data_IF_607629291686
#
_entry.id   IF_607629291686
#
_cell.length_a   1.000
_cell.length_b   1.000
_cell.length_c   1.000
_cell.angle_alpha   90.00
_cell.angle_beta   90.00
_cell.angle_gamma   90.00
#
_symmetry.space_group_name_H-M   'P 1'
#
loop_
_entity.id
_entity.type
_entity.pdbx_description
1 polymer ?
#
# COMPACT_ATOMS: atom_id res chain seq x y z
N UNK A 1 -17.31 25.52 -6.33
CA UNK A 1 -16.62 24.78 -4.56
C UNK A 1 -15.94 25.30 -3.79
N UNK A 2 -14.87 25.40 -4.25
CA UNK A 2 -13.50 25.89 -3.36
C UNK A 2 -13.89 27.42 -2.82
N UNK A 3 -13.69 28.40 -3.89
CA UNK A 3 -14.07 29.42 -3.81
C UNK A 3 -15.35 29.93 -2.94
N UNK A 4 -16.53 28.51 -3.26
CA UNK A 4 -17.65 29.05 -2.73
C UNK A 4 -17.50 29.39 -1.18
N UNK A 5 -16.80 27.99 -0.66
CA UNK A 5 -16.77 27.54 1.05
C UNK A 5 -15.61 29.06 1.27
N UNK A 6 -14.54 28.94 0.85
CA UNK A 6 -13.16 29.17 1.36
C UNK A 6 -13.12 30.71 1.09
N UNK A 7 -14.00 31.21 -0.01
CA UNK A 7 -13.60 32.39 -0.46
C UNK A 7 -12.79 32.66 -1.77
N UNK A 8 -13.14 33.57 -2.39
CA UNK A 8 -12.88 34.19 -3.61
C UNK A 8 -11.28 33.57 -4.53
N UNK A 9 -10.09 34.10 -3.18
CA UNK A 9 -9.10 33.90 -3.19
C UNK A 9 -8.54 32.62 -3.42
N UNK A 10 -9.27 31.42 -2.89
CA UNK A 10 -9.13 29.92 -3.27
C UNK A 10 -9.61 29.61 -4.44
N UNK A 11 -8.71 29.80 -5.55
CA UNK A 11 -8.86 29.42 -6.99
C UNK A 11 -8.45 28.13 -7.53
N UNK A 12 -8.78 27.85 -8.41
CA UNK A 12 -7.98 26.42 -8.98
C UNK A 12 -6.38 26.85 -9.27
N UNK A 13 -6.25 28.00 -9.27
CA UNK A 13 -4.91 28.28 -9.77
C UNK A 13 -3.83 28.49 -8.43
N UNK A 14 -4.52 29.26 -7.28
CA UNK A 14 -4.05 28.76 -6.15
C UNK A 14 -3.92 27.87 -5.64
N UNK A 15 -4.70 26.91 -5.67
CA UNK A 15 -4.66 25.10 -4.77
C UNK A 15 -3.47 24.55 -5.78
N UNK A 16 -3.25 24.82 -7.16
CA UNK A 16 -2.63 24.20 -8.10
C UNK A 16 -0.86 24.68 -7.76
N UNK A 17 -0.88 25.70 -7.64
CA UNK A 17 0.09 26.47 -6.96
C UNK A 17 1.09 26.01 -5.69
N UNK A 18 -0.11 25.84 -5.07
CA UNK A 18 0.31 25.42 -3.53
C UNK A 18 0.59 23.93 -3.50
N UNK A 19 -0.09 23.33 -4.25
CA UNK A 19 -0.09 22.04 -4.40
C UNK A 19 2.19 21.92 -4.75
N UNK A 20 2.06 22.55 -5.88
CA UNK A 20 3.38 22.99 -6.77
C UNK A 20 4.52 22.77 -5.69
N UNK A 21 4.40 23.70 -4.65
CA UNK A 21 4.76 24.40 -3.76
C UNK A 21 5.62 23.18 -2.87
N UNK A 22 4.38 22.76 -2.23
CA UNK A 22 4.75 21.22 -1.55
C UNK A 22 5.69 20.20 -2.17
N UNK A 23 4.99 19.90 -3.47
CA UNK A 23 5.79 18.87 -4.08
C UNK A 23 7.26 19.25 -4.53
N UNK A 24 7.90 20.53 -4.36
CA UNK A 24 9.44 20.88 -4.37
C UNK A 24 10.11 21.04 -2.69
N UNK A 25 9.18 21.05 -1.35
CA UNK A 25 9.68 20.70 0.01
C UNK A 25 9.79 18.90 -0.03
N UNK A 26 8.29 18.15 -0.57
CA UNK A 26 8.17 16.98 -0.10
C UNK A 26 8.60 16.19 -1.37
N UNK A 27 9.73 16.09 -1.78
CA UNK A 27 10.21 15.14 -3.23
C UNK A 27 9.59 13.77 -2.77
N UNK A 28 8.70 13.61 -4.92
CA UNK A 28 8.46 12.22 -4.67
C UNK A 28 9.13 11.09 -4.39
N UNK A 29 8.88 9.62 -4.15
CA UNK A 29 9.75 8.31 -3.07
C UNK A 29 11.21 8.28 -3.92
N UNK A 30 11.16 8.85 -5.40
CA UNK A 30 12.48 8.67 -6.11
C UNK A 30 13.56 9.58 -5.73
N UNK A 31 13.36 11.00 -5.34
CA UNK A 31 13.78 11.68 -4.79
C UNK A 31 13.75 11.68 -3.15
N UNK A 32 13.53 11.26 -2.34
CA UNK A 32 13.04 11.08 -1.06
C UNK A 32 14.62 10.57 -0.21
N UNK A 33 14.94 11.55 0.19
CA UNK A 33 15.88 11.39 1.48
C UNK A 33 15.86 11.15 2.83
N UNK A 34 15.01 11.63 3.39
CA UNK A 34 14.69 11.35 4.86
C UNK A 34 15.35 9.50 5.26
N UNK A 35 15.64 9.65 6.46
CA UNK A 35 15.90 8.59 7.03
C UNK A 35 14.93 7.60 8.03
N UNK A 36 15.08 6.83 8.55
CA UNK A 36 14.26 6.62 10.06
C UNK A 36 12.41 7.28 9.61
N UNK A 37 11.93 6.53 8.51
CA UNK A 37 10.80 6.46 8.02
C UNK A 37 9.99 5.11 7.60
N UNK A 38 9.19 5.03 8.46
CA UNK A 38 8.46 3.69 7.58
C UNK A 38 7.06 4.25 7.16
N UNK A 39 6.78 3.26 5.78
CA UNK A 39 5.23 3.91 5.10
C UNK A 39 4.40 2.84 4.93
N UNK A 40 3.77 2.37 5.93
CA UNK A 40 3.21 1.19 5.44
C UNK A 40 1.73 1.54 4.93
N UNK A 41 1.54 0.85 4.10
CA UNK A 41 0.75 0.72 2.99
C UNK A 41 -0.04 -0.34 2.83
N UNK A 42 -1.64 -0.36 3.24
CA UNK A 42 -2.65 -1.62 2.54
C UNK A 42 -3.07 -1.79 1.35
N UNK A 43 -3.15 -2.69 0.67
CA UNK A 43 -3.57 -2.64 -0.73
C UNK A 43 -4.89 -2.40 -0.85
N UNK A 44 -5.51 -2.18 0.24
CA UNK A 44 -7.24 -2.19 -0.26
C UNK A 44 -7.58 -0.30 -0.13
N UNK A 45 -6.45 0.45 -0.06
CA UNK A 45 -6.68 2.05 -0.44
C UNK A 45 -6.83 2.53 -1.68
N UNK A 46 -8.11 3.37 -1.75
CA UNK A 46 -8.46 3.86 -3.22
C UNK A 46 -7.07 5.30 -3.12
N UNK A 47 -6.30 5.05 -2.10
CA UNK A 47 -4.99 5.73 -1.91
C UNK A 47 -3.69 4.95 -1.93
N UNK A 48 -3.70 4.13 -2.27
CA UNK A 48 -2.60 3.16 -2.35
C UNK A 48 -1.65 3.23 -2.80
N UNK A 49 -1.61 3.97 -4.10
CA UNK A 49 -0.55 4.33 -4.72
C UNK A 49 0.13 6.02 -4.59
N UNK A 50 -0.19 6.30 -3.12
CA UNK A 50 0.20 7.45 -2.36
C UNK A 50 0.25 7.06 -0.65
N UNK A 51 -0.63 6.05 -0.44
CA UNK A 51 -0.29 5.49 0.89
C UNK A 51 -1.67 4.54 0.80
N UNK A 52 -1.13 3.35 2.11
CA UNK A 52 -2.74 2.89 2.01
C UNK A 52 -3.26 2.19 3.03
N UNK A 53 -3.85 1.21 3.63
CA UNK A 53 -5.36 1.53 4.11
C UNK A 53 -5.13 2.99 4.90
N UNK A 54 -6.67 3.26 5.00
CA UNK A 54 -6.21 4.37 6.27
C UNK A 54 -5.91 3.89 7.51
N UNK A 55 -4.58 3.66 7.50
CA UNK A 55 -3.85 3.41 8.14
C UNK A 55 -4.03 2.25 9.91
N UNK A 56 -4.46 1.29 8.69
CA UNK A 56 -5.07 0.38 9.59
C UNK A 56 -4.14 0.00 10.42
N UNK A 57 -2.80 -0.65 10.46
CA UNK A 57 -1.71 -0.90 11.46
C UNK A 57 -1.65 0.18 12.30
N UNK A 58 -2.28 1.76 12.31
CA UNK A 58 -1.87 1.89 13.93
C UNK A 58 -3.76 1.51 14.89
N UNK A 59 -4.70 0.55 14.38
CA UNK A 59 -5.25 -0.07 15.07
C UNK A 59 -5.20 -0.87 16.14
N UNK A 60 -5.11 -1.17 17.34
CA UNK A 60 -5.24 -2.10 18.12
C UNK A 60 -5.80 -3.69 17.40
N UNK A 61 -4.95 -4.86 17.64
CA UNK A 61 -5.20 -5.83 17.61
C UNK A 61 -6.67 -6.06 17.39
N UNK A 62 -7.31 -7.17 16.42
CA UNK A 62 -8.86 -7.35 16.70
C UNK A 62 -9.06 -8.85 16.01
N UNK A 63 -10.06 -9.38 16.44
CA UNK A 63 -10.47 -10.97 15.88
C UNK A 63 -10.53 -10.35 14.29
N UNK A 64 -10.03 -11.32 13.50
CA UNK A 64 -10.37 -11.31 11.67
C UNK A 64 -9.56 -10.00 11.00
N UNK A 65 -8.80 -9.26 11.64
CA UNK A 65 -8.04 -8.79 11.36
C UNK A 65 -7.46 -9.17 9.79
N UNK A 66 -6.69 -8.58 8.93
CA UNK A 66 -5.77 -9.29 7.74
C UNK A 66 -4.57 -9.55 8.08
N UNK A 67 -4.51 -10.70 7.76
CA UNK A 67 -2.86 -11.66 7.88
C UNK A 67 -2.16 -10.63 7.80
N UNK A 68 -2.16 -9.75 7.01
CA UNK A 68 -0.53 -9.05 6.92
C UNK A 68 -0.61 -7.61 7.77
N UNK A 69 -1.73 -7.67 8.44
CA UNK A 69 -1.47 -6.26 9.18
C UNK A 69 -0.75 -6.95 11.12
N UNK A 70 -0.72 -8.08 11.23
CA UNK A 70 0.24 -8.57 12.37
C UNK A 70 1.48 -7.93 11.78
N UNK A 71 1.73 -9.10 10.83
CA UNK A 71 3.44 -9.22 10.43
C UNK A 71 4.28 -7.55 9.37
N UNK A 72 3.06 -6.62 9.29
CA UNK A 72 3.46 -4.82 9.43
C UNK A 72 3.59 -4.36 10.10
N UNK A 73 2.71 -4.73 11.35
CA UNK A 73 2.76 -4.11 12.91
C UNK A 73 4.57 -4.50 13.67
N UNK A 74 4.20 -5.71 13.52
CA UNK A 74 6.04 -6.55 13.82
C UNK A 74 7.22 -5.51 13.11
N UNK A 75 6.96 -5.26 11.86
CA UNK A 75 7.82 -4.80 11.31
C UNK A 75 8.07 -3.03 11.81
N UNK A 76 7.03 -2.51 11.97
CA UNK A 76 7.27 -1.10 12.49
C UNK A 76 7.65 -0.97 13.94
N UNK A 77 7.41 -1.90 14.71
CA UNK A 77 7.90 -1.94 16.24
C UNK A 77 9.62 -2.28 15.68
N UNK A 78 10.14 -3.26 15.12
CA UNK A 78 11.04 -3.27 14.79
C UNK A 78 12.21 -1.90 14.38
N UNK A 79 11.73 -1.45 13.82
CA UNK A 79 12.21 -0.01 13.35
C UNK A 79 12.44 1.09 13.91
N UNK A 80 10.99 1.35 14.74
CA UNK A 80 10.93 2.06 16.10
C UNK A 80 11.88 1.56 16.79
N UNK A 81 12.05 0.32 17.37
CA UNK A 81 13.13 -0.18 18.54
C UNK A 81 14.66 0.31 18.04
N UNK A 82 14.71 -0.14 16.56
CA UNK A 82 16.53 0.78 16.32
C UNK A 82 16.20 2.14 15.91
N UNK A 83 15.08 3.16 15.63
CA UNK A 83 15.00 4.66 15.87
C UNK A 83 15.72 5.44 17.03
N UNK A 84 15.17 4.34 18.25
CA UNK A 84 15.09 4.68 19.75
C UNK A 84 17.15 4.09 20.27
N UNK A 85 17.13 3.18 19.80
CA UNK A 85 18.61 2.97 20.58
C UNK A 85 19.89 2.82 19.47
N UNK A 86 19.64 3.44 18.47
CA UNK A 86 20.53 3.55 16.91
C UNK A 86 21.33 2.61 17.18
N UNK A 87 20.30 0.93 17.67
CA UNK A 87 21.58 -0.39 16.69
C UNK A 87 20.35 -0.46 15.14
N UNK A 88 21.50 -0.36 14.89
CA UNK A 88 21.46 -1.41 13.11
C UNK A 88 20.59 -2.62 13.53
N UNK A 89 18.88 -2.93 12.87
CA UNK A 89 18.50 -3.86 12.74
C UNK A 89 19.62 -4.96 12.49
N UNK A 90 19.20 -5.54 13.19
CA UNK A 90 20.07 -7.09 13.27
C UNK A 90 19.65 -7.84 12.22
N UNK A 91 20.34 -7.96 10.90
CA UNK A 91 20.24 -8.85 9.86
C UNK A 91 19.42 -10.68 10.29
N UNK A 92 18.42 -10.04 10.97
CA UNK A 92 17.71 -11.35 11.07
C UNK A 92 17.16 -11.81 9.87
N UNK A 93 17.75 -12.65 8.57
CA UNK A 93 17.27 -12.54 7.64
C UNK A 93 15.57 -12.82 7.95
N UNK A 94 14.73 -11.94 7.38
CA UNK A 94 13.66 -11.87 7.50
C UNK A 94 13.43 -13.32 6.74
N UNK A 95 12.77 -14.06 7.59
CA UNK A 95 12.22 -15.21 7.21
C UNK A 95 11.88 -15.27 5.83
N UNK A 96 12.34 -16.05 5.07
CA UNK A 96 11.67 -15.78 3.15
C UNK A 96 9.84 -15.93 3.81
N UNK A 97 9.24 -14.49 3.31
CA UNK A 97 8.15 -15.08 3.22
C UNK A 97 7.99 -16.07 2.00
N UNK A 98 7.60 -17.17 2.96
CA UNK A 98 7.35 -18.49 1.82
C UNK A 98 6.81 -17.78 0.76
N UNK A 99 6.98 -17.76 -0.23
CA UNK A 99 6.47 -17.50 -1.66
C UNK A 99 6.18 -19.23 -1.68
N UNK A 100 4.60 -18.94 -1.47
CA UNK A 100 3.47 -19.84 -1.20
C UNK A 100 4.09 -20.16 -2.68
N UNK A 101 4.67 -22.04 -3.24
CA UNK A 101 4.82 -21.98 -4.15
C UNK A 101 4.20 -22.47 -5.02
N UNK A 102 3.34 -21.37 -6.11
CA UNK A 102 2.24 -21.45 -6.66
C UNK A 102 2.01 -23.02 -7.73
N UNK A 103 0.80 -23.37 -6.53
CA UNK A 103 0.68 -24.84 -7.27
C UNK A 103 0.20 -24.36 -8.53
N UNK A 104 0.61 -24.21 -9.85
CA UNK A 104 0.15 -23.51 -11.23
C UNK A 104 -1.44 -23.63 -11.56
N UNK A 105 -2.10 -22.93 -11.07
CA UNK A 105 -3.74 -23.33 -10.67
C UNK A 105 -4.20 -21.91 -10.07
N UNK A 106 -5.33 -21.80 -11.29
CA UNK A 106 -5.89 -20.22 -10.48
C UNK A 106 -6.88 -20.76 -9.06
N UNK A 107 -6.52 -19.35 -7.91
CA UNK A 107 -6.52 -19.44 -6.63
C UNK A 107 -6.71 -18.31 -6.40
N UNK A 108 -7.46 -17.84 -5.44
CA UNK A 108 -6.96 -16.64 -4.71
C UNK A 108 -6.19 -16.77 -3.82
N UNK A 109 -5.33 -15.68 -3.63
CA UNK A 109 -4.24 -15.69 -2.29
C UNK A 109 -5.12 -15.04 -1.06
N UNK A 110 -5.73 -14.39 -1.26
CA UNK A 110 -6.51 -13.60 -0.11
C UNK A 110 -7.53 -14.19 0.36
N UNK A 111 -7.85 -14.52 1.56
CA UNK A 111 -8.93 -14.94 2.20
C UNK A 111 -10.43 -14.08 2.57
N UNK A 112 -10.42 -13.30 2.15
CA UNK A 112 -11.36 -11.62 1.89
C UNK A 112 -11.89 -12.15 0.67
N UNK A 113 -11.39 -12.22 -0.22
CA UNK A 113 -11.94 -12.03 -1.99
C UNK A 113 -13.85 -11.86 -2.15
N UNK A 114 -14.45 -12.32 -1.01
CA UNK A 114 -15.83 -12.87 -1.00
C UNK A 114 -16.21 -11.69 -0.99
N UNK A 115 -15.57 -10.86 0.03
CA UNK A 115 -15.87 -8.91 0.35
C UNK A 115 -15.35 -7.66 -0.43
N UNK A 116 -14.62 -8.56 -1.28
CA UNK A 116 -14.44 -8.02 -2.33
C UNK A 116 -14.44 -8.08 -3.70
N UNK A 117 -15.64 -9.11 -4.00
CA UNK A 117 -16.38 -9.54 -5.37
C UNK A 117 -17.03 -7.75 -6.22
N UNK A 118 -16.97 -7.00 -5.62
CA UNK A 118 -18.16 -5.94 -6.00
C UNK A 118 -16.78 -5.36 -6.69
N UNK A 119 -15.55 -5.18 -6.23
CA UNK A 119 -14.91 -4.57 -6.97
C UNK A 119 -14.19 -5.50 -8.15
N UNK A 120 -14.17 -6.30 -8.22
CA UNK A 120 -13.94 -7.01 -9.49
C UNK A 120 -14.00 -6.15 -11.00
N UNK A 121 -15.17 -5.59 -10.98
CA UNK A 121 -15.72 -4.49 -12.35
C UNK A 121 -15.34 -2.79 -12.05
N UNK A 122 -14.27 -2.59 -11.25
CA UNK A 122 -13.97 -1.43 -10.52
C UNK A 122 -12.12 -1.71 -11.35
N UNK A 123 -11.81 -0.55 -12.49
CA UNK A 123 -10.76 -0.45 -13.07
C UNK A 123 -9.39 -0.52 -11.81
N UNK A 124 -10.05 0.68 -11.43
CA UNK A 124 -8.61 0.72 -10.07
C UNK A 124 -8.48 -0.49 -9.50
N UNK A 125 -9.05 -1.46 -9.03
CA UNK A 125 -8.49 -2.37 -8.28
C UNK A 125 -8.08 -3.70 -9.01
N UNK A 126 -8.59 -3.29 -10.10
CA UNK A 126 -8.03 -4.35 -11.26
C UNK A 126 -6.50 -5.33 -10.54
N UNK A 127 -5.46 -3.91 -10.81
CA UNK A 127 -4.40 -4.76 -10.64
C UNK A 127 -4.49 -5.63 -8.92
N UNK A 128 -5.27 -5.09 -8.33
CA UNK A 128 -5.42 -5.75 -6.62
C UNK A 128 -6.19 -7.50 -7.09
N UNK A 129 -6.96 -7.37 -7.76
CA UNK A 129 -8.20 -8.15 -7.71
C UNK A 129 -7.55 -9.41 -9.27
N UNK A 130 -6.52 -8.90 -9.67
CA UNK A 130 -5.29 -9.25 -10.64
C UNK A 130 -4.36 -10.63 -9.65
N UNK A 131 -4.09 -10.02 -8.30
CA UNK A 131 -2.96 -10.75 -7.93
C UNK A 131 -3.60 -11.22 -6.46
N UNK A 132 -4.73 -10.65 -6.19
CA UNK A 132 -5.24 -11.78 -4.45
C UNK A 132 -6.34 -12.39 -5.01
N UNK A 133 -7.12 -11.92 -6.19
CA UNK A 133 -8.73 -12.63 -6.06
C UNK A 133 -8.81 -12.90 -7.24
N UNK A 134 -7.82 -13.82 -7.69
CA UNK A 134 -8.10 -14.11 -9.57
C UNK A 134 -9.63 -15.22 -9.83
N UNK A 135 -9.60 -15.58 -8.90
CA UNK A 135 -10.64 -17.26 -8.71
C UNK A 135 -12.08 -16.44 -8.69
N UNK A 136 -12.17 -15.48 -7.54
CA UNK A 136 -13.15 -14.74 -7.23
C UNK A 136 -14.09 -13.82 -8.31
N UNK A 137 -12.67 -13.21 -8.95
CA UNK A 137 -12.99 -12.47 -10.26
C UNK A 137 -13.11 -13.39 -11.53
N UNK A 138 -12.75 -14.22 -11.63
CA UNK A 138 -12.69 -15.10 -13.05
C UNK A 138 -11.56 -13.97 -13.42
N UNK A 139 -11.03 -13.89 -13.36
CA UNK A 139 -9.45 -13.25 -13.84
C UNK A 139 -8.50 -14.43 -14.05
N UNK A 140 -8.44 -15.89 -13.94
CA UNK A 140 -7.78 -16.65 -14.15
C UNK A 140 -6.74 -16.98 -15.14
N UNK A 141 -7.92 -16.53 -16.74
CA UNK A 141 -7.10 -16.17 -17.98
C UNK A 141 -7.12 -14.72 -18.22
N UNK A 142 -7.53 -13.75 -17.63
CA UNK A 142 -7.14 -12.51 -17.83
C UNK A 142 -6.33 -11.94 -18.51
N UNK A 143 -6.00 -12.04 -19.39
CA UNK A 143 -4.30 -11.22 -20.04
C UNK A 143 -3.88 -10.11 -19.62
N UNK A 144 -4.73 -9.26 -19.30
CA UNK A 144 -4.77 -8.07 -18.35
C UNK A 144 -4.37 -8.05 -17.01
N UNK A 145 -4.28 -9.20 -16.53
CA UNK A 145 -3.40 -9.58 -15.34
C UNK A 145 -2.23 -9.61 -15.25
N UNK A 146 -1.42 -10.49 -16.28
CA UNK A 146 0.39 -10.61 -16.58
C UNK A 146 0.52 -8.95 -16.83
N UNK A 147 0.10 -8.01 -17.37
CA UNK A 147 0.70 -6.68 -17.66
C UNK A 147 0.90 -5.79 -16.37
N UNK A 148 0.15 -5.83 -15.23
CA UNK A 148 0.66 -5.13 -13.84
C UNK A 148 2.03 -5.54 -13.37
N UNK A 149 2.87 -4.57 -13.35
CA UNK A 149 3.99 -4.67 -12.63
C UNK A 149 3.81 -3.68 -10.94
N UNK A 150 3.38 -5.15 -9.97
CA UNK A 150 3.57 -4.44 -8.82
C UNK A 150 4.86 -3.98 -8.51
N UNK A 151 5.14 -2.86 -7.85
CA UNK A 151 6.61 -2.21 -7.50
C UNK A 151 6.49 -2.79 -6.06
N UNK A 152 7.31 -3.44 -5.78
CA UNK A 152 8.25 -4.11 -4.64
C UNK A 152 8.73 -3.07 -3.70
N UNK A 153 8.63 -3.12 -2.57
CA UNK A 153 9.06 -2.27 -1.81
C UNK A 153 10.66 -2.25 -1.62
N UNK A 154 11.21 -0.54 -2.44
CA UNK A 154 12.55 -0.23 -2.61
C UNK A 154 13.41 0.29 -0.96
N UNK A 155 13.71 -0.82 -0.65
CA UNK A 155 15.03 -0.20 0.61
C UNK A 155 15.84 0.40 -0.41
N UNK A 156 15.89 1.65 -0.21
CA UNK A 156 17.69 2.10 -0.51
C UNK A 156 18.28 2.07 0.51
N UNK A 157 19.66 0.92 0.30
CA UNK A 157 20.88 1.34 1.47
C UNK A 157 21.47 2.95 1.10
#
# INVERSE_FOLDING_TARGET
MCSDIFGADITTEYITEKNQQINNIFPAPWNYTATNVVLPNGDYDPWHALSAAHCADMYPPYNGEPAGLNATRQIIIREVGYYLNNQQPSTTTMSPFTASTIPGGCSDVDTDCQNFKDNCKNTLYKPFMCKYCKQTCNFCFDQQCSSFNFMEIVHKN
#
